data_IF_197251511074
#
_entry.id   IF_197251511074
#
_cell.length_a   1.000
_cell.length_b   1.000
_cell.length_c   1.000
_cell.angle_alpha   90.00
_cell.angle_beta   90.00
_cell.angle_gamma   90.00
#
_symmetry.space_group_name_H-M   'P 1'
#
loop_
_entity.id
_entity.type
_entity.pdbx_description
1 polymer ?
#
# COMPACT_ATOMS: atom_id res chain seq x y z
N UNK A 1 -2.88 -33.99 27.04
CA UNK A 1 -4.37 -33.72 26.14
C UNK A 1 -4.44 -33.62 24.88
N UNK A 2 -4.95 -34.52 24.40
CA UNK A 2 -5.27 -35.03 23.44
C UNK A 2 -6.44 -34.61 23.07
N UNK A 3 -6.83 -33.56 21.79
CA UNK A 3 -8.40 -33.09 21.50
C UNK A 3 -8.77 -33.99 20.51
N UNK A 4 -9.54 -34.96 20.81
CA UNK A 4 -10.45 -36.09 19.86
C UNK A 4 -11.21 -34.53 18.63
N UNK A 5 -10.71 -34.95 17.68
CA UNK A 5 -11.09 -33.93 16.63
C UNK A 5 -12.60 -35.14 15.87
N UNK A 6 -13.80 -34.87 15.84
CA UNK A 6 -14.43 -35.68 15.68
C UNK A 6 -14.75 -35.73 13.90
N UNK A 7 -14.34 -37.55 14.06
CA UNK A 7 -14.30 -37.95 12.38
C UNK A 7 -15.59 -37.37 11.73
N UNK A 8 -15.04 -37.94 10.34
CA UNK A 8 -16.32 -37.65 8.96
C UNK A 8 -17.61 -36.88 8.86
N UNK A 9 -17.03 -36.23 8.44
CA UNK A 9 -18.44 -35.45 7.78
C UNK A 9 -18.19 -36.21 6.24
N UNK A 10 -18.72 -36.74 5.97
CA UNK A 10 -18.86 -38.12 4.57
C UNK A 10 -18.91 -37.45 3.32
N UNK A 11 -18.35 -38.18 2.48
CA UNK A 11 -17.92 -37.73 0.90
C UNK A 11 -19.17 -36.90 0.42
N UNK A 12 -19.52 -35.65 0.44
CA UNK A 12 -20.29 -34.77 -0.37
C UNK A 12 -19.64 -34.84 -1.67
N UNK A 13 -20.11 -36.33 -2.74
CA UNK A 13 -19.93 -35.67 -3.68
C UNK A 13 -20.19 -34.75 -4.09
N UNK A 14 -19.69 -33.41 -4.87
CA UNK A 14 -19.83 -32.09 -5.99
C UNK A 14 -20.69 -32.76 -6.44
N UNK A 15 -22.12 -32.25 -7.17
CA UNK A 15 -22.60 -32.50 -7.89
C UNK A 15 -22.13 -32.41 -9.32
N UNK A 16 -21.70 -33.00 -10.14
CA UNK A 16 -20.93 -33.57 -11.12
C UNK A 16 -21.02 -32.25 -12.21
N UNK A 17 -21.84 -31.20 -12.73
CA UNK A 17 -21.89 -30.03 -13.28
C UNK A 17 -21.30 -28.71 -12.72
N UNK A 18 -20.93 -28.83 -11.67
CA UNK A 18 -20.31 -27.68 -10.88
C UNK A 18 -19.20 -28.05 -10.46
N UNK A 19 -18.14 -29.44 -10.35
CA UNK A 19 -17.16 -29.81 -11.06
C UNK A 19 -16.50 -28.96 -12.38
N UNK A 20 -17.17 -29.74 -13.57
CA UNK A 20 -17.18 -29.24 -14.60
C UNK A 20 -16.72 -27.96 -15.07
N UNK A 21 -17.46 -26.97 -14.33
CA UNK A 21 -17.17 -25.50 -14.37
C UNK A 21 -15.60 -25.08 -13.64
N UNK A 22 -15.78 -25.57 -12.44
CA UNK A 22 -14.36 -25.35 -11.87
C UNK A 22 -13.43 -25.55 -12.61
N UNK A 23 -13.29 -26.83 -13.00
CA UNK A 23 -12.34 -27.23 -14.00
C UNK A 23 -12.04 -26.15 -15.34
N UNK A 24 -12.88 -25.53 -15.82
CA UNK A 24 -12.68 -24.87 -16.71
C UNK A 24 -12.59 -23.50 -16.61
N UNK A 25 -12.66 -23.17 -15.46
CA UNK A 25 -12.33 -21.97 -14.77
C UNK A 25 -10.85 -21.94 -14.47
N UNK A 26 -10.40 -23.30 -13.67
CA UNK A 26 -9.13 -23.22 -13.72
C UNK A 26 -8.06 -23.56 -14.73
N UNK A 27 -8.44 -24.12 -15.51
CA UNK A 27 -7.68 -24.26 -17.04
C UNK A 27 -7.74 -23.09 -17.59
N UNK A 28 -8.97 -22.34 -17.64
CA UNK A 28 -8.34 -20.75 -18.02
C UNK A 28 -7.39 -19.79 -17.55
N UNK A 29 -7.42 -19.48 -16.18
CA UNK A 29 -6.76 -19.31 -15.49
C UNK A 29 -5.06 -20.00 -15.71
N UNK A 30 -4.73 -21.11 -15.56
CA UNK A 30 -3.18 -21.76 -15.92
C UNK A 30 -3.27 -21.60 -17.70
N UNK A 31 -4.05 -21.24 -18.70
CA UNK A 31 -3.46 -20.80 -19.83
C UNK A 31 -3.39 -19.42 -20.03
N UNK A 32 -3.86 -18.78 -19.09
CA UNK A 32 -3.86 -17.00 -18.81
C UNK A 32 -1.96 -16.74 -18.51
N UNK A 33 -1.61 -17.37 -17.51
CA UNK A 33 -1.01 -17.69 -16.86
C UNK A 33 0.53 -18.10 -17.65
N UNK A 34 0.56 -19.38 -18.52
CA UNK A 34 1.17 -20.26 -19.22
C UNK A 34 1.61 -18.55 -20.90
N UNK A 35 0.45 -18.35 -21.05
CA UNK A 35 0.79 -17.13 -22.06
C UNK A 35 1.25 -16.08 -21.57
N UNK A 36 1.46 -15.23 -20.32
CA UNK A 36 2.35 -14.49 -19.78
C UNK A 36 3.70 -14.90 -19.57
N UNK A 37 3.87 -16.39 -19.20
CA UNK A 37 5.32 -16.53 -19.00
C UNK A 37 5.99 -16.85 -20.50
N UNK A 38 5.15 -17.40 -21.84
CA UNK A 38 5.85 -17.39 -22.70
C UNK A 38 6.44 -16.15 -23.37
N UNK A 39 5.18 -15.20 -23.18
CA UNK A 39 5.64 -13.50 -23.61
C UNK A 39 6.58 -12.57 -22.67
N UNK A 40 6.64 -13.39 -21.83
CA UNK A 40 8.05 -12.69 -20.32
C UNK A 40 9.27 -13.17 -21.14
N UNK A 41 9.84 -13.82 -22.01
CA UNK A 41 11.09 -14.75 -21.43
C UNK A 41 11.83 -13.62 -23.35
N UNK A 42 11.27 -12.92 -23.89
CA UNK A 42 12.08 -12.71 -25.24
C UNK A 42 11.45 -11.71 -25.27
N UNK A 43 11.57 -10.53 -24.28
CA UNK A 43 11.37 -9.03 -24.91
C UNK A 43 12.84 -8.35 -25.69
N UNK A 44 13.72 -8.96 -25.82
CA UNK A 44 14.63 -8.44 -26.38
C UNK A 44 14.82 -6.81 -27.75
N UNK A 45 14.50 -5.79 -26.91
CA UNK A 45 14.50 -4.32 -27.02
C UNK A 45 15.30 -4.37 -28.53
N UNK A 46 14.32 -4.44 -29.53
CA UNK A 46 14.93 -4.08 -30.85
C UNK A 46 15.47 -2.47 -30.92
N UNK A 47 16.32 -2.23 -30.81
CA UNK A 47 17.06 -0.69 -30.36
C UNK A 47 16.82 0.23 -31.86
N UNK A 48 16.52 -0.90 -32.87
CA UNK A 48 16.07 -0.34 -34.33
C UNK A 48 14.99 0.07 -34.77
N UNK A 49 13.75 -0.47 -33.70
CA UNK A 49 12.29 -0.07 -33.95
C UNK A 49 12.17 1.14 -33.75
N UNK A 50 12.75 1.96 -33.18
CA UNK A 50 12.50 3.36 -33.03
C UNK A 50 13.77 4.12 -32.97
N UNK A 51 13.83 5.33 -34.09
CA UNK A 51 14.52 6.62 -34.11
C UNK A 51 14.80 6.80 -32.58
N UNK A 52 14.18 7.01 -32.03
CA UNK A 52 14.74 7.15 -30.30
C UNK A 52 15.69 6.42 -29.33
N UNK A 53 15.71 4.97 -29.95
CA UNK A 53 15.93 3.58 -29.19
C UNK A 53 17.71 3.51 -29.75
N UNK A 54 17.53 3.81 -31.76
CA UNK A 54 18.85 4.06 -31.84
C UNK A 54 19.21 5.31 -32.12
N UNK A 55 19.02 6.11 -31.44
CA UNK A 55 19.72 7.40 -31.05
C UNK A 55 20.16 7.21 -29.52
N UNK A 56 19.24 6.59 -28.77
CA UNK A 56 19.54 6.31 -27.07
C UNK A 56 21.13 5.41 -27.69
N UNK A 57 21.21 4.47 -28.10
CA UNK A 57 22.28 2.88 -28.81
C UNK A 57 23.59 3.78 -28.45
N UNK A 58 23.45 5.07 -29.38
CA UNK A 58 24.99 5.88 -30.05
C UNK A 58 25.16 6.60 -28.84
N UNK A 59 24.70 6.35 -28.06
CA UNK A 59 25.40 7.35 -26.58
C UNK A 59 25.89 6.35 -25.94
N UNK A 60 27.45 6.21 -25.71
CA UNK A 60 27.97 5.07 -24.78
C UNK A 60 27.45 5.34 -23.40
N UNK A 61 27.07 4.48 -22.75
CA UNK A 61 26.44 4.18 -21.61
C UNK A 61 27.18 4.32 -20.18
N UNK A 62 26.45 6.23 -20.31
CA UNK A 62 27.43 6.59 -18.42
C UNK A 62 28.14 5.68 -17.74
N UNK A 63 29.22 5.72 -17.44
CA UNK A 63 29.76 4.95 -16.27
C UNK A 63 29.40 5.17 -15.14
N UNK A 64 28.29 4.28 -14.49
CA UNK A 64 27.79 4.65 -13.52
C UNK A 64 28.05 5.73 -12.48
N UNK A 65 27.56 6.34 -11.66
CA UNK A 65 28.21 7.45 -10.83
C UNK A 65 28.55 6.02 -9.56
N UNK A 66 29.36 5.76 -9.12
CA UNK A 66 29.49 4.40 -7.79
C UNK A 66 28.95 5.24 -6.82
N UNK A 67 28.04 4.66 -6.38
CA UNK A 67 27.19 5.38 -4.91
C UNK A 67 27.08 5.01 -3.78
N UNK A 68 28.38 5.37 -3.03
CA UNK A 68 28.76 4.84 -1.59
C UNK A 68 28.34 4.42 -0.94
N UNK A 69 26.93 5.45 -1.05
CA UNK A 69 25.93 5.06 0.14
C UNK A 69 25.18 3.52 0.19
N UNK A 70 25.49 2.87 -1.07
CA UNK A 70 25.29 1.66 -1.33
C UNK A 70 26.35 0.27 -0.33
N UNK A 71 27.19 0.34 -0.21
CA UNK A 71 28.33 -0.13 -0.06
C UNK A 71 28.74 -0.80 1.60
N UNK A 72 27.23 -0.27 2.49
CA UNK A 72 27.57 -0.68 4.27
C UNK A 72 27.44 -2.22 3.94
N UNK A 73 28.22 -3.01 3.77
CA UNK A 73 27.89 -4.38 4.64
C UNK A 73 26.99 -4.80 5.57
N UNK A 74 26.54 -3.52 6.01
CA UNK A 74 25.49 -3.90 7.15
C UNK A 74 24.09 -3.30 6.47
N UNK A 75 23.06 -4.72 5.87
CA UNK A 75 22.02 -4.75 5.38
C UNK A 75 20.99 -3.43 5.96
N UNK A 76 21.06 -2.09 5.08
CA UNK A 76 20.36 -1.00 4.91
C UNK A 76 18.49 -1.76 4.77
N UNK A 77 18.14 -1.53 5.41
CA UNK A 77 16.69 -2.09 5.32
C UNK A 77 16.20 -0.83 4.48
N UNK A 78 16.07 -0.83 3.45
CA UNK A 78 15.32 0.03 2.72
C UNK A 78 14.09 0.35 3.47
N UNK A 79 14.39 1.57 4.28
CA UNK A 79 13.24 2.23 4.86
C UNK A 79 13.05 3.15 3.27
N UNK A 80 11.92 2.50 3.18
CA UNK A 80 10.90 2.82 1.93
C UNK A 80 10.46 4.27 2.85
N UNK A 81 10.32 5.23 1.99
CA UNK A 81 9.59 6.67 2.65
C UNK A 81 8.75 6.04 2.83
N UNK A 82 7.80 5.75 3.89
CA UNK A 82 6.29 5.02 4.52
C UNK A 82 7.20 6.91 5.63
N UNK A 83 6.63 8.05 4.57
CA UNK A 83 6.27 9.41 5.47
C UNK A 83 4.91 8.95 6.22
N UNK A 84 5.31 8.05 7.69
CA UNK A 84 4.27 7.91 8.20
C UNK A 84 2.80 9.10 8.41
N UNK A 85 2.02 8.47 7.19
CA UNK A 85 1.01 9.75 7.52
C UNK A 85 0.43 9.66 9.01
N UNK A 86 0.78 10.37 9.71
CA UNK A 86 -0.14 10.48 11.07
C UNK A 86 -0.85 10.85 11.37
N UNK A 87 -1.82 9.21 11.68
CA UNK A 87 -3.23 9.99 12.08
C UNK A 87 -3.80 10.13 13.45
N UNK A 88 -4.55 11.41 13.46
CA UNK A 88 -4.51 12.22 14.50
C UNK A 88 -6.42 11.46 14.41
N UNK A 89 -6.31 11.73 15.72
CA UNK A 89 -8.17 11.27 16.65
C UNK A 89 -8.65 13.09 16.49
N UNK A 90 -9.93 13.07 16.25
CA UNK A 90 -10.70 14.24 16.30
C UNK A 90 -10.58 14.36 17.98
N UNK A 91 -10.73 14.11 18.93
CA UNK A 91 -10.41 14.02 19.95
C UNK A 91 -8.90 14.64 20.51
N UNK A 92 -8.24 14.42 19.70
CA UNK A 92 -6.52 14.75 19.97
C UNK A 92 -6.44 16.31 19.82
N UNK A 93 -6.81 16.44 18.51
CA UNK A 93 -7.27 18.01 17.62
C UNK A 93 -7.68 18.64 18.26
N UNK A 94 -9.25 18.04 18.98
CA UNK A 94 -9.88 19.10 19.69
C UNK A 94 -9.02 19.61 21.02
N UNK A 95 -8.69 18.43 21.94
CA UNK A 95 -8.14 19.04 22.94
C UNK A 95 -6.40 20.00 22.44
N UNK A 96 -5.97 19.60 21.53
CA UNK A 96 -4.75 20.97 21.34
C UNK A 96 -5.28 22.15 20.50
N UNK A 97 -6.54 22.18 19.77
CA UNK A 97 -6.93 23.67 19.59
C UNK A 97 -7.45 24.15 21.23
N UNK A 98 -8.00 23.11 21.85
CA UNK A 98 -8.22 23.78 23.48
C UNK A 98 -7.14 24.31 24.06
N UNK A 99 -6.01 23.81 23.98
CA UNK A 99 -4.73 24.15 24.72
C UNK A 99 -3.97 25.39 24.14
N UNK A 100 -3.89 25.01 22.52
CA UNK A 100 -3.40 26.33 21.81
C UNK A 100 -4.39 27.63 22.65
N UNK A 101 -5.71 28.05 21.98
CA UNK A 101 -6.81 28.74 22.50
C UNK A 101 -6.61 29.45 23.82
N UNK A 102 -6.04 28.59 25.34
CA UNK A 102 -5.07 29.24 26.38
C UNK A 102 -4.40 29.79 26.46
N UNK A 103 -3.15 29.32 25.45
CA UNK A 103 -2.04 29.74 25.18
C UNK A 103 -1.83 31.42 24.44
N UNK A 104 -2.34 30.86 23.39
CA UNK A 104 -2.21 32.56 22.44
C UNK A 104 -3.43 33.61 23.07
N UNK A 105 -2.59 34.19 23.41
CA UNK A 105 -4.01 35.52 23.46
C UNK A 105 -4.25 36.98 22.70
N UNK A 106 -3.24 36.73 21.65
CA UNK A 106 -3.25 37.80 20.66
C UNK A 106 -4.90 37.60 19.97
N UNK A 107 -5.65 38.90 19.15
CA UNK A 107 -7.20 39.10 19.16
C UNK A 107 -7.24 37.78 17.35
N UNK A 108 -5.88 37.78 16.92
CA UNK A 108 -6.03 37.53 15.79
C UNK A 108 -5.89 35.56 15.72
N UNK A 109 -4.71 34.85 16.52
CA UNK A 109 -5.08 33.61 16.91
C UNK A 109 -6.57 33.39 17.38
N UNK A 110 -7.06 33.86 18.27
CA UNK A 110 -8.49 33.71 18.93
C UNK A 110 -9.79 33.73 18.18
N UNK A 111 -9.17 34.28 16.63
CA UNK A 111 -10.48 34.52 15.44
C UNK A 111 -9.74 33.22 15.17
N UNK A 112 -8.59 33.24 14.53
CA UNK A 112 -8.17 31.44 13.87
C UNK A 112 -8.59 30.04 14.51
N UNK A 113 -8.30 30.20 16.14
CA UNK A 113 -8.50 29.12 16.73
C UNK A 113 -10.15 29.07 16.73
N UNK A 114 -10.71 29.79 16.68
CA UNK A 114 -12.61 29.69 16.96
C UNK A 114 -12.69 29.30 15.45
N UNK A 115 -12.25 29.50 14.33
CA UNK A 115 -12.62 29.18 12.88
C UNK A 115 -12.33 27.83 13.00
N UNK A 116 -11.05 27.30 13.40
CA UNK A 116 -10.87 25.52 13.27
C UNK A 116 -11.61 25.12 14.24
N UNK A 117 -12.16 25.97 15.32
CA UNK A 117 -12.90 24.95 16.69
C UNK A 117 -13.95 24.50 15.75
N UNK A 118 -14.73 25.49 15.13
CA UNK A 118 -16.14 25.59 14.07
C UNK A 118 -16.25 24.25 13.32
N UNK A 119 -14.85 24.54 12.33
CA UNK A 119 -14.73 23.85 11.79
C UNK A 119 -14.71 21.77 12.25
N UNK A 120 -14.03 21.97 13.24
CA UNK A 120 -13.71 20.38 13.99
C UNK A 120 -14.85 20.07 14.66
N UNK A 121 -16.30 21.04 15.14
CA UNK A 121 -17.15 20.84 15.61
C UNK A 121 -18.15 20.20 14.24
N UNK A 122 -18.20 21.01 13.22
CA UNK A 122 -18.89 20.32 11.89
C UNK A 122 -19.07 19.20 12.27
N UNK A 123 -20.21 18.79 11.68
CA UNK A 123 -20.41 17.31 11.59
C UNK A 123 -20.23 16.33 10.28
N UNK A 124 -20.06 17.22 9.12
CA UNK A 124 -19.68 16.85 8.07
C UNK A 124 -18.36 16.69 7.80
N UNK A 125 -17.76 17.45 8.38
CA UNK A 125 -16.34 17.41 8.44
C UNK A 125 -15.73 16.46 9.44
N UNK A 126 -16.47 16.09 10.74
CA UNK A 126 -16.15 14.71 11.71
C UNK A 126 -16.51 13.74 10.70
N UNK A 127 -17.48 13.63 9.97
CA UNK A 127 -17.56 12.33 8.92
C UNK A 127 -16.65 12.47 8.11
N UNK A 128 -16.31 13.24 7.48
CA UNK A 128 -15.19 13.14 6.39
C UNK A 128 -13.87 12.89 6.67
N UNK A 129 -13.71 13.52 8.11
CA UNK A 129 -12.41 12.95 8.67
C UNK A 129 -12.52 11.39 9.31
N UNK A 130 -13.23 11.01 9.74
CA UNK A 130 -13.20 9.59 10.39
C UNK A 130 -13.08 9.17 8.90
N UNK A 131 -13.65 8.90 7.90
CA UNK A 131 -13.50 8.31 6.52
C UNK A 131 -12.28 8.60 6.54
N UNK A 132 -11.67 9.66 6.47
CA UNK A 132 -10.24 10.02 5.72
C UNK A 132 -9.12 9.06 6.71
N UNK A 133 -9.32 9.12 7.79
CA UNK A 133 -8.91 8.02 9.41
C UNK A 133 -8.93 6.75 8.90
N UNK A 134 -10.00 6.01 8.52
CA UNK A 134 -10.43 4.51 8.40
C UNK A 134 -9.74 4.30 7.11
N UNK A 135 -9.93 5.13 6.13
CA UNK A 135 -8.71 4.78 4.71
C UNK A 135 -7.24 4.92 4.91
N UNK A 136 -6.71 5.34 5.57
CA UNK A 136 -5.35 6.22 5.87
C UNK A 136 -4.67 5.15 6.19
N UNK A 137 -5.85 4.77 7.40
CA UNK A 137 -4.84 3.30 8.21
C UNK A 137 -4.50 2.34 7.62
N UNK A 138 -5.31 1.76 6.38
CA UNK A 138 -4.80 1.22 5.67
C UNK A 138 -3.82 0.77 4.43
N UNK A 139 -4.10 2.50 4.05
CA UNK A 139 -2.89 2.52 2.70
C UNK A 139 -1.33 3.13 3.04
N UNK A 140 -1.14 3.54 4.82
CA UNK A 140 -0.39 3.82 5.11
C UNK A 140 0.68 2.84 5.74
N UNK A 141 0.21 1.32 5.59
CA UNK A 141 0.76 0.16 6.34
C UNK A 141 2.11 -0.24 5.98
N UNK A 142 2.76 -0.50 6.02
CA UNK A 142 4.00 -1.29 5.58
C UNK A 142 3.83 -2.76 5.64
N UNK A 143 4.41 -3.32 4.67
CA UNK A 143 4.78 -4.57 4.54
C UNK A 143 4.06 -5.33 5.64
N UNK A 144 3.26 -6.22 6.10
CA UNK A 144 2.84 -7.41 7.45
C UNK A 144 4.22 -7.68 7.39
N UNK A 145 4.44 -8.19 9.08
CA UNK A 145 5.21 -8.41 10.09
C UNK A 145 5.42 -9.89 9.66
N UNK A 146 6.38 -10.36 9.30
CA UNK A 146 6.67 -11.94 9.37
C UNK A 146 7.26 -12.58 10.83
N UNK A 147 6.61 -13.46 11.29
CA UNK A 147 7.14 -13.79 12.59
C UNK A 147 8.58 -14.06 12.72
N UNK A 148 9.62 -13.57 14.18
CA UNK A 148 10.67 -13.93 14.03
C UNK A 148 10.67 -15.92 14.73
N UNK A 149 11.47 -16.49 14.21
CA UNK A 149 11.37 -18.50 14.80
C UNK A 149 12.03 -17.89 16.32
#
# INVERSE_FOLDING_TARGET
>A
MAVDCPGDLGTRMMPIRRSAQLERIRQQQEDMRRRREEEGKKQELDLNSSMRLKKLAQIPPKTGIDNPMFDTEEGIVLESPHYAVKILEIEDLFSSLKHIQHTLVDSQSQEDISLLLQLVQNKDFQNAFKIHNAITVHMNKASPPFPLI
#
